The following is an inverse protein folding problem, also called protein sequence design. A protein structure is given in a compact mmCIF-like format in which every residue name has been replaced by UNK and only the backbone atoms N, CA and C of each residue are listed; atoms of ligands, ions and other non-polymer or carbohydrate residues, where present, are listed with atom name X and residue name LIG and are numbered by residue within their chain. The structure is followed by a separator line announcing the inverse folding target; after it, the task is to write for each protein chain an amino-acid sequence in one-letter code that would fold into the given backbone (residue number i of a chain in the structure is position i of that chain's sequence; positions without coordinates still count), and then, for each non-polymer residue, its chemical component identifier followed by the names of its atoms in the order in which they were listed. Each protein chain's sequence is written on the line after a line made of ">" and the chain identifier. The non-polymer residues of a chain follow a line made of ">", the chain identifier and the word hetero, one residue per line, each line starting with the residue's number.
data_IF_077572891230
#
_entry.id   IF_077572891230
#
_cell.length_a   1.000
_cell.length_b   1.000
_cell.length_c   1.000
_cell.angle_alpha   90.00
_cell.angle_beta   90.00
_cell.angle_gamma   90.00
#
_symmetry.space_group_name_H-M   'P 1'
#
loop_
_entity.id
_entity.type
_entity.pdbx_description
1 polymer ?
#
# COMPACT_ATOMS: atom_id res chain seq x y z
N UNK A 1 10.51 -8.21 -21.27
CA UNK A 1 9.53 -8.33 -20.41
C UNK A 1 7.84 -8.11 -20.97
N UNK A 2 8.37 -6.57 -21.48
CA UNK A 2 7.15 -6.31 -22.69
C UNK A 2 6.17 -6.68 -23.25
N UNK A 3 7.34 -7.63 -23.91
CA UNK A 3 6.63 -8.52 -24.53
C UNK A 3 6.44 -9.87 -24.41
N UNK A 4 6.48 -10.26 -22.89
CA UNK A 4 5.99 -11.62 -23.06
C UNK A 4 7.62 -12.24 -23.21
N UNK A 5 9.01 -11.91 -23.81
CA UNK A 5 9.87 -12.55 -23.73
C UNK A 5 10.65 -12.90 -22.68
N UNK A 6 11.47 -14.20 -22.56
CA UNK A 6 12.37 -14.12 -21.19
C UNK A 6 11.40 -14.46 -19.93
N UNK A 7 12.10 -15.38 -19.24
CA UNK A 7 12.01 -16.13 -18.18
C UNK A 7 12.64 -15.77 -16.70
N UNK A 8 13.39 -14.84 -17.01
CA UNK A 8 14.40 -14.50 -15.63
C UNK A 8 14.46 -12.80 -16.25
N UNK A 9 14.71 -12.06 -15.16
CA UNK A 9 14.95 -10.47 -15.16
C UNK A 9 16.38 -10.04 -14.54
N UNK A 10 17.11 -10.03 -14.88
CA UNK A 10 18.31 -9.15 -13.95
C UNK A 10 18.64 -8.27 -13.73
N UNK A 11 18.56 -7.63 -12.71
CA UNK A 11 19.08 -5.77 -12.38
C UNK A 11 20.75 -5.63 -11.64
N UNK A 12 21.52 -4.56 -12.24
CA UNK A 12 22.36 -4.19 -11.65
C UNK A 12 22.55 -3.01 -11.34
N UNK A 13 22.76 -2.27 -9.79
CA UNK A 13 23.26 -1.27 -9.11
C UNK A 13 24.61 -1.14 -8.65
N UNK A 14 25.02 -0.18 -8.95
CA UNK A 14 26.51 0.52 -8.27
C UNK A 14 25.94 0.69 -6.49
N UNK A 15 26.30 -0.32 -5.98
CA UNK A 15 25.64 0.03 -4.38
C UNK A 15 26.72 0.64 -3.81
N UNK A 16 26.62 1.65 -2.98
CA UNK A 16 27.34 2.18 -1.93
C UNK A 16 27.89 1.45 -1.16
N UNK A 17 30.02 2.05 -1.19
CA UNK A 17 30.29 1.42 -0.20
C UNK A 17 29.87 0.70 1.50
N UNK A 18 30.03 -0.44 1.34
CA UNK A 18 29.14 -1.39 2.35
C UNK A 18 27.78 -1.43 2.58
N UNK A 19 26.77 -0.93 1.09
CA UNK A 19 25.61 -0.90 1.01
C UNK A 19 24.90 -2.62 1.05
N UNK A 20 23.52 -2.44 0.93
CA UNK A 20 22.76 -3.72 0.95
C UNK A 20 22.95 -3.94 -0.68
N UNK A 21 23.55 -5.47 -0.84
CA UNK A 21 23.33 -6.25 -1.96
C UNK A 21 22.08 -6.55 -2.13
N UNK A 22 21.02 -7.11 -1.34
CA UNK A 22 19.36 -7.48 -1.64
C UNK A 22 18.95 -6.70 -2.36
N UNK A 23 19.40 -5.16 -2.40
CA UNK A 23 18.58 -3.97 -2.78
C UNK A 23 18.01 -4.21 -4.95
N UNK A 24 18.77 -4.63 -5.57
CA UNK A 24 19.08 -4.95 -6.72
C UNK A 24 17.58 -6.26 -6.80
N UNK A 25 17.26 -7.08 -5.74
CA UNK A 25 16.36 -8.13 -5.90
C UNK A 25 15.21 -7.01 -5.80
N UNK A 26 15.27 -5.67 -4.60
CA UNK A 26 14.08 -5.45 -4.55
C UNK A 26 13.49 -4.97 -5.36
N UNK A 27 14.31 -3.94 -6.36
CA UNK A 27 14.16 -3.00 -7.56
C UNK A 27 13.67 -3.80 -8.72
N UNK A 28 14.54 -5.01 -8.65
CA UNK A 28 13.70 -6.35 -9.95
C UNK A 28 12.26 -6.53 -9.53
N UNK A 29 11.25 -6.53 -8.46
CA UNK A 29 10.37 -7.05 -8.08
C UNK A 29 9.48 -5.54 -8.37
N UNK A 30 10.09 -4.22 -7.79
CA UNK A 30 9.43 -3.61 -7.99
C UNK A 30 8.89 -3.18 -9.48
N UNK A 31 9.84 -3.23 -10.76
CA UNK A 31 10.26 -3.57 -11.98
C UNK A 31 8.48 -4.40 -12.31
N UNK A 32 9.22 -5.57 -11.70
CA UNK A 32 7.54 -6.33 -12.36
C UNK A 32 6.75 -6.92 -11.92
N UNK A 33 6.31 -5.90 -10.08
CA UNK A 33 5.13 -5.40 -10.02
C UNK A 33 4.81 -4.27 -10.57
N UNK A 34 5.19 -3.37 -11.27
CA UNK A 34 4.96 -2.25 -11.98
C UNK A 34 4.50 -2.52 -13.37
N UNK A 35 4.69 -3.59 -13.79
CA UNK A 35 4.55 -4.35 -15.25
C UNK A 35 3.67 -4.69 -15.21
N UNK A 36 2.58 -5.08 -13.92
CA UNK A 36 1.59 -6.01 -13.39
C UNK A 36 1.72 -7.91 -13.46
N UNK A 37 3.16 -8.09 -13.56
CA UNK A 37 3.56 -9.39 -14.01
C UNK A 37 3.21 -10.34 -12.81
N UNK A 38 3.78 -9.89 -11.77
CA UNK A 38 3.82 -10.15 -10.47
C UNK A 38 3.54 -9.46 -9.30
N UNK A 39 3.07 -9.85 -8.38
CA UNK A 39 2.64 -8.85 -6.93
C UNK A 39 3.65 -9.37 -6.05
N UNK A 40 4.18 -8.46 -5.23
CA UNK A 40 5.38 -9.35 -4.28
C UNK A 40 4.84 -8.85 -2.80
N UNK A 41 4.84 -7.47 -2.65
CA UNK A 41 4.16 -6.35 -1.80
C UNK A 41 3.19 -6.00 -1.50
N UNK A 42 2.09 -5.24 -0.98
CA UNK A 42 1.11 -4.83 -1.15
C UNK A 42 1.00 -3.02 -1.61
N UNK A 43 0.71 -2.94 -2.76
CA UNK A 43 0.70 -1.85 -3.61
C UNK A 43 0.21 -0.53 -2.48
N UNK A 44 1.16 0.60 -2.47
CA UNK A 44 0.85 2.06 -1.83
C UNK A 44 0.27 3.11 -2.72
N UNK A 45 -0.65 3.74 -3.37
CA UNK A 45 -0.73 4.56 -3.60
C UNK A 45 -1.00 6.22 -3.16
N UNK A 46 0.02 6.89 -3.29
CA UNK A 46 -0.07 8.04 -2.82
C UNK A 46 -0.41 9.15 -4.06
N UNK A 47 -1.22 10.53 -3.81
CA UNK A 47 -1.40 11.59 -4.95
C UNK A 47 -0.03 12.10 -4.74
N UNK A 48 0.15 12.40 -5.90
CA UNK A 48 1.68 13.21 -6.46
C UNK A 48 2.03 14.60 -5.37
N UNK A 49 0.83 15.24 -4.62
CA UNK A 49 0.59 16.42 -4.16
C UNK A 49 0.34 17.61 -5.06
N UNK A 50 -0.61 18.50 -4.78
CA UNK A 50 -0.98 19.62 -5.51
C UNK A 50 -1.03 20.82 -5.08
N UNK A 51 -1.48 21.94 -5.08
CA UNK A 51 -1.83 23.08 -4.63
C UNK A 51 -2.78 22.95 -3.35
N UNK A 52 -3.00 22.05 -3.44
CA UNK A 52 -4.20 21.94 -2.61
C UNK A 52 -3.83 20.93 -1.26
N UNK A 53 -2.54 21.06 -1.18
CA UNK A 53 -2.14 20.15 -0.18
C UNK A 53 -0.40 20.34 0.26
N UNK A 54 -0.49 21.26 0.84
CA UNK A 54 0.63 22.19 1.73
C UNK A 54 1.55 21.55 2.37
N UNK A 55 1.09 20.43 2.99
CA UNK A 55 1.72 19.74 4.15
C UNK A 55 1.81 18.82 3.76
N UNK A 56 3.78 17.83 4.32
CA UNK A 56 4.32 16.84 3.68
C UNK A 56 3.60 15.54 4.57
N UNK A 57 2.42 15.53 5.11
CA UNK A 57 2.12 14.76 6.26
C UNK A 57 1.62 13.20 5.37
N UNK A 58 0.78 13.25 4.13
CA UNK A 58 0.55 12.57 3.70
C UNK A 58 1.38 11.69 2.67
N UNK A 59 2.71 12.23 2.37
CA UNK A 59 3.60 11.67 2.14
C UNK A 59 4.32 11.04 3.28
N UNK A 60 4.67 11.27 4.23
CA UNK A 60 5.42 10.80 5.35
C UNK A 60 4.58 9.56 5.95
N UNK A 61 3.11 9.58 6.11
CA UNK A 61 2.09 8.15 6.12
C UNK A 61 2.42 7.10 5.22
N UNK A 62 2.54 7.98 3.97
CA UNK A 62 2.22 6.74 2.62
C UNK A 62 3.54 5.81 2.76
N UNK A 63 4.93 6.89 3.23
CA UNK A 63 6.37 6.37 3.19
C UNK A 63 6.23 5.29 4.39
N UNK A 64 6.21 5.85 5.49
CA UNK A 64 5.46 4.76 7.28
C UNK A 64 4.29 3.50 6.52
N UNK A 65 3.07 4.10 5.91
CA UNK A 65 2.92 2.41 5.18
C UNK A 65 3.54 1.60 4.50
N UNK A 66 4.34 2.08 3.79
CA UNK A 66 4.76 1.37 2.90
C UNK A 66 5.66 0.56 3.55
N UNK A 67 6.50 0.94 4.38
CA UNK A 67 7.56 0.54 5.18
C UNK A 67 7.34 -0.59 5.84
N UNK A 68 5.97 -0.37 6.33
CA UNK A 68 5.07 -1.49 7.17
C UNK A 68 4.73 -2.18 6.76
N UNK A 69 4.38 -2.25 5.35
CA UNK A 69 3.63 -3.27 5.06
C UNK A 69 5.20 -4.30 4.31
N UNK A 70 6.31 -4.06 4.22
CA UNK A 70 7.23 -4.36 3.68
C UNK A 70 7.73 -5.39 4.81
N UNK A 71 7.76 -4.32 5.87
CA UNK A 71 8.47 -5.61 7.20
C UNK A 71 7.26 -6.84 7.79
N UNK A 72 5.77 -6.47 7.33
CA UNK A 72 4.40 -7.42 7.95
C UNK A 72 5.04 -8.57 6.53
N UNK A 73 5.43 -8.07 5.56
CA UNK A 73 5.21 -9.30 4.37
C UNK A 73 5.55 -10.77 4.54
N UNK A 74 6.73 -10.86 5.62
CA UNK A 74 7.84 -12.17 5.36
C UNK A 74 6.36 -12.98 6.56
N UNK A 75 5.75 -12.08 7.58
CA UNK A 75 4.73 -13.01 8.45
C UNK A 75 3.78 -13.40 7.46
N UNK A 76 2.98 -12.21 6.83
CA UNK A 76 1.81 -12.19 6.14
C UNK A 76 1.97 -13.35 5.05
N UNK A 77 2.70 -13.50 4.53
CA UNK A 77 3.04 -14.63 3.66
C UNK A 77 2.99 -16.09 3.63
N UNK A 78 3.58 -16.17 4.81
CA UNK A 78 2.77 -17.23 5.42
C UNK A 78 1.97 -17.79 6.05
N UNK A 79 1.13 -16.84 6.43
CA UNK A 79 -0.46 -16.84 7.25
C UNK A 79 -1.36 -16.57 6.08
N UNK A 80 -1.47 -15.75 5.20
CA UNK A 80 -2.16 -15.25 3.87
C UNK A 80 -1.94 -15.49 2.50
N UNK A 81 -2.63 -15.74 2.17
CA UNK A 81 -2.58 -16.11 0.05
C UNK A 81 -3.19 -15.11 -0.21
N UNK A 82 -2.48 -14.28 -1.35
CA UNK A 82 -2.60 -13.05 -1.91
C UNK A 82 -2.71 -11.78 -1.17
N UNK A 83 -2.06 -11.86 0.14
CA UNK A 83 -2.10 -10.16 0.43
C UNK A 83 -1.03 -9.39 -0.06
N UNK A 84 -0.20 -9.99 -0.84
CA UNK A 84 0.63 -9.26 -1.87
C UNK A 84 0.19 -8.37 -3.08
N UNK A 85 -1.46 -8.92 -3.42
CA UNK A 85 -2.03 -7.89 -4.16
C UNK A 85 -2.98 -6.90 -4.18
N UNK A 86 -2.88 -6.85 -2.53
CA UNK A 86 -3.48 -5.75 -2.31
C UNK A 86 -2.94 -4.58 -2.03
N UNK A 87 -4.19 -3.31 -2.49
CA UNK A 87 -4.35 -2.11 -2.56
C UNK A 87 -4.26 -1.28 -1.46
N UNK A 88 -3.36 -0.25 -1.50
CA UNK A 88 -3.47 0.63 0.09
C UNK A 88 -3.57 2.09 -0.52
N UNK A 89 -4.30 3.46 -0.61
CA UNK A 89 -4.50 4.29 -1.11
C UNK A 89 -4.22 5.31 -0.17
N UNK A 90 -3.43 6.54 -0.32
CA UNK A 90 -2.80 7.12 0.71
C UNK A 90 -2.82 8.69 0.20
N UNK A 91 -4.13 9.83 0.16
CA UNK A 91 -4.63 10.51 -0.80
C UNK A 91 -4.38 11.66 0.56
N UNK A 92 -3.95 13.02 -0.38
CA UNK A 92 -3.46 14.42 0.58
C UNK A 92 -4.71 15.56 0.93
N UNK A 93 -5.59 15.12 -0.33
CA UNK A 93 -7.09 15.78 0.06
C UNK A 93 -8.11 15.31 0.04
N UNK A 94 -9.29 15.85 0.03
CA UNK A 94 -10.56 14.76 0.29
C UNK A 94 -11.62 15.17 -0.83
N UNK A 95 -11.22 15.88 -2.15
CA UNK A 95 -11.13 15.93 -3.37
C UNK A 95 -11.33 14.51 -4.30
N UNK A 96 -10.26 14.85 -4.33
CA UNK A 96 -9.74 13.29 -5.09
C UNK A 96 -9.78 11.87 -4.43
N UNK A 97 -9.27 11.73 -3.02
CA UNK A 97 -9.05 11.02 -2.39
C UNK A 97 -10.33 9.85 -2.26
N UNK A 98 -11.90 10.18 -2.17
CA UNK A 98 -12.76 9.47 -2.58
C UNK A 98 -12.88 8.85 -3.86
N UNK A 99 -12.48 9.16 -5.00
CA UNK A 99 -12.12 8.60 -6.47
C UNK A 99 -11.26 7.65 -6.18
N UNK A 100 -10.01 7.98 -6.09
CA UNK A 100 -9.17 6.98 -5.92
C UNK A 100 -9.53 5.73 -4.81
N UNK A 101 -9.64 6.20 -3.91
CA UNK A 101 -10.08 5.12 -2.59
C UNK A 101 -10.64 4.41 -3.00
N UNK A 102 -11.97 4.45 -3.75
CA UNK A 102 -12.99 3.23 -4.11
C UNK A 102 -12.38 2.14 -4.91
N UNK A 103 -11.07 2.36 -5.57
CA UNK A 103 -10.16 1.38 -6.69
C UNK A 103 -9.02 1.04 -5.74
N UNK A 104 -9.48 1.04 -4.63
CA UNK A 104 -8.34 0.22 -3.88
C UNK A 104 -9.32 -0.86 -2.42
N UNK A 105 -8.84 -1.62 -1.85
CA UNK A 105 -8.89 -2.45 -1.03
C UNK A 105 -9.05 -1.47 0.32
N UNK A 106 -8.00 -0.77 1.07
CA UNK A 106 -7.89 0.18 1.83
C UNK A 106 -7.50 1.33 1.33
N UNK A 107 -8.31 2.81 1.69
CA UNK A 107 -7.71 3.67 1.27
C UNK A 107 -8.35 4.55 2.37
N UNK A 108 -7.45 6.05 2.63
CA UNK A 108 -7.82 6.75 3.63
C UNK A 108 -7.46 8.35 2.87
N UNK A 109 -8.19 9.64 3.07
CA UNK A 109 -8.40 10.59 2.36
C UNK A 109 -7.73 11.65 3.66
N UNK A 110 -6.70 11.94 3.74
CA UNK A 110 -6.30 12.99 4.46
C UNK A 110 -7.01 15.12 3.89
N UNK A 111 -6.86 15.40 5.64
CA UNK A 111 -7.55 16.87 4.82
C UNK A 111 -6.37 17.81 4.18
N UNK A 112 -6.74 17.92 3.28
CA UNK A 112 -5.58 19.32 2.31
C UNK A 112 -5.85 20.24 3.27
N UNK A 113 -5.17 21.38 2.24
CA UNK A 113 -5.02 23.19 3.26
C UNK A 113 -6.63 23.89 3.19
N UNK A 114 -6.54 24.17 4.19
CA UNK A 114 -7.83 24.61 4.54
C UNK A 114 -9.32 23.93 4.65
N UNK A 115 -8.90 22.57 4.80
CA UNK A 115 -10.58 21.39 4.90
C UNK A 115 -10.14 20.93 6.28
N UNK A 116 -11.13 20.51 6.71
CA UNK A 116 -11.86 20.29 7.93
C UNK A 116 -10.60 19.09 8.22
N UNK A 117 -9.90 18.93 10.01
CA UNK A 117 -8.70 18.00 10.10
C UNK A 117 -9.33 16.39 10.17
N UNK A 118 -10.09 16.11 8.89
CA UNK A 118 -10.97 14.88 9.22
C UNK A 118 -10.71 13.71 7.89
N UNK A 119 -10.34 12.51 8.05
CA UNK A 119 -9.70 11.64 7.69
C UNK A 119 -10.62 10.86 7.30
N UNK A 120 -11.27 10.62 5.67
CA UNK A 120 -12.42 9.18 5.74
C UNK A 120 -11.33 8.73 5.67
N UNK A 121 -11.77 7.02 6.06
CA UNK A 121 -11.49 5.74 5.14
C UNK A 121 -12.23 5.07 4.97
N UNK A 122 -11.82 4.32 3.64
CA UNK A 122 -12.41 3.81 2.35
C UNK A 122 -12.08 2.55 3.02
N UNK A 123 -13.08 1.18 2.89
CA UNK A 123 -12.92 0.04 2.33
C UNK A 123 -13.63 -1.04 1.68
N UNK A 124 -13.30 -1.70 0.83
CA UNK A 124 -13.98 -1.71 -0.31
C UNK A 124 -14.82 -1.26 -1.10
N UNK A 125 -14.18 0.20 -0.97
CA UNK A 125 -15.42 0.93 -2.06
C UNK A 125 -16.26 1.82 -1.51
N UNK A 126 -16.08 1.68 0.13
CA UNK A 126 -17.28 1.92 1.08
C UNK A 126 -16.48 2.79 2.11
N UNK A 127 -17.02 3.96 2.50
CA UNK A 127 -16.78 4.89 3.73
C UNK A 127 -16.94 3.62 4.86
N UNK A 128 -16.51 3.51 5.40
CA UNK A 128 -16.03 3.07 6.35
C UNK A 128 -16.33 3.63 8.19
N UNK A 129 -15.39 5.05 8.55
CA UNK A 129 -15.23 5.62 9.04
C UNK A 129 -14.61 6.73 9.05
N UNK A 130 -14.31 7.97 9.77
CA UNK A 130 -13.47 8.85 9.64
C UNK A 130 -12.75 9.32 11.12
N UNK A 131 -11.36 9.46 10.90
CA UNK A 131 -10.75 9.59 11.43
C UNK A 131 -10.04 10.86 12.10
N UNK A 132 -9.93 11.07 12.72
CA UNK A 132 -9.15 12.73 13.83
C UNK A 132 -8.31 12.21 14.79
N UNK A 133 -7.60 13.75 14.83
CA UNK A 133 -6.47 13.50 15.83
C UNK A 133 -4.97 13.44 15.22
N UNK A 134 -4.24 13.28 16.35
CA UNK A 134 -2.74 13.10 16.26
C UNK A 134 -2.65 11.41 15.80
N UNK A 135 -3.18 10.63 15.81
CA UNK A 135 -3.34 8.72 16.17
C UNK A 135 -3.65 8.35 14.83
N UNK A 136 -3.93 9.50 13.93
CA UNK A 136 -4.22 8.78 12.55
C UNK A 136 -3.49 7.60 11.95
N UNK A 137 -2.22 7.72 11.63
CA UNK A 137 -1.41 6.41 11.07
C UNK A 137 -1.91 5.00 11.95
N UNK A 138 -1.67 5.42 13.18
CA UNK A 138 -1.62 4.50 14.18
C UNK A 138 -2.68 3.52 14.27
N UNK A 139 -4.30 4.36 14.42
CA UNK A 139 -5.41 3.59 13.86
C UNK A 139 -5.55 3.09 12.31
N UNK A 140 -5.23 3.95 11.34
CA UNK A 140 -4.94 3.15 9.74
C UNK A 140 -4.58 2.01 9.95
N UNK A 141 -3.47 2.03 10.90
CA UNK A 141 -2.49 0.76 10.35
C UNK A 141 -3.30 -0.43 11.32
N UNK A 142 -4.03 0.04 12.49
CA UNK A 142 -5.20 -1.18 12.76
C UNK A 142 -5.90 -1.52 11.95
N UNK A 143 -6.58 -0.63 11.39
CA UNK A 143 -7.47 -0.95 10.14
C UNK A 143 -7.57 -1.72 9.33
N UNK A 144 -5.78 -1.34 8.81
CA UNK A 144 -5.01 -2.46 7.92
C UNK A 144 -4.93 -3.82 8.49
N UNK A 145 -4.42 -4.13 9.57
CA UNK A 145 -4.30 -5.37 10.56
C UNK A 145 -5.49 -5.93 10.59
N UNK A 146 -6.48 -5.45 11.04
CA UNK A 146 -7.95 -6.11 10.93
C UNK A 146 -8.51 -6.45 9.55
N UNK A 147 -8.53 -5.86 8.69
CA UNK A 147 -8.90 -6.21 7.00
C UNK A 147 -7.99 -7.13 6.65
N UNK A 148 -6.61 -7.25 6.89
CA UNK A 148 -6.15 -8.32 6.49
C UNK A 148 -6.26 -9.54 7.06
N UNK A 149 -6.79 -9.52 8.35
CA UNK A 149 -7.09 -11.29 9.16
C UNK A 149 -7.98 -11.20 8.81
N UNK A 150 -9.38 -10.64 8.66
CA UNK A 150 -10.56 -10.86 8.34
C UNK A 150 -10.94 -10.96 6.78
N UNK A 151 -10.12 -10.41 5.91
CA UNK A 151 -10.53 -10.51 4.50
C UNK A 151 -9.37 -11.75 4.03
N UNK A 152 -8.26 -12.01 4.38
CA UNK A 152 -6.91 -13.05 3.91
C UNK A 152 -7.37 -14.52 4.35
N UNK A 153 -7.62 -14.21 5.57
CA UNK A 153 -7.97 -15.43 6.46
C UNK A 153 -9.26 -15.88 5.82
N UNK A 154 -10.04 -15.84 5.58
CA UNK A 154 -11.01 -16.43 5.08
C UNK A 154 -10.96 -16.97 3.43
N UNK A 155 -10.17 -16.81 2.68
CA UNK A 155 -9.80 -17.45 1.57
C UNK A 155 -8.61 -18.43 1.81
N UNK A 156 -7.83 -18.71 2.83
CA UNK A 156 -7.24 -19.97 3.16
C UNK A 156 -8.39 -21.18 4.00
N UNK A 157 -9.70 -20.57 4.42
CA UNK A 157 -10.86 -21.66 4.54
C UNK A 157 -11.18 -22.06 3.15
N UNK A 158 -11.30 -21.40 2.28
CA UNK A 158 -12.31 -21.88 0.53
C UNK A 158 -11.28 -22.97 -0.14
N UNK A 159 -9.65 -22.54 0.28
CA UNK A 159 -9.02 -23.78 -0.70
C UNK A 159 -8.40 -24.65 0.22
N UNK A 160 -8.66 -24.76 1.15
CA UNK A 160 -8.99 -25.99 2.17
C UNK A 160 -10.14 -27.40 1.98
N UNK A 161 -10.98 -26.53 1.02
CA UNK A 161 -12.39 -27.31 1.69
C UNK A 161 -12.52 -28.14 0.10
N UNK A 162 -11.74 -28.12 -0.95
CA UNK A 162 -11.51 -28.75 -1.94
C UNK A 162 -10.34 -29.85 -2.14
#
# INVERSE_FOLDING_TARGET
>A
MQEGIGDTIRVSLTPAPNGDRTEEVTVAQQILQSMGIRSFTPQVTACPGCGRTTSTFFQEMAEQIQSYLREQMPQWKTRYSGVEEMKVAVMGCIVNGPGESKHSNIGISLPGTFEEPKAPVYVDGRLMLTLKGDHIVAEFIKILNDYVESHYAERQQLVTTN
#
